data_IF_890899844911
#
_entry.id   IF_890899844911
#
_cell.length_a   1.000
_cell.length_b   1.000
_cell.length_c   1.000
_cell.angle_alpha   90.00
_cell.angle_beta   90.00
_cell.angle_gamma   90.00
#
_symmetry.space_group_name_H-M   'P 1'
#
loop_
_entity.id
_entity.type
_entity.pdbx_description
1 polymer ?
#
# COMPACT_ATOMS: atom_id res chain seq x y z
N UNK A 1 72.80 -51.21 -5.32
CA UNK A 1 71.74 -50.63 -5.61
C UNK A 1 71.51 -50.48 -4.06
N UNK A 2 71.45 -49.29 -3.37
CA UNK A 2 70.68 -48.90 -2.01
C UNK A 2 69.09 -48.75 -2.59
N UNK A 3 67.98 -49.36 -2.96
CA UNK A 3 66.58 -49.28 -2.75
C UNK A 3 66.17 -48.46 -1.04
N UNK A 4 65.76 -47.49 -0.96
CA UNK A 4 65.13 -46.70 0.19
C UNK A 4 63.63 -47.40 0.15
N UNK A 5 63.38 -47.99 1.18
CA UNK A 5 62.40 -48.42 1.41
C UNK A 5 61.32 -47.28 1.51
N UNK A 6 60.50 -47.33 0.97
CA UNK A 6 59.10 -46.25 1.70
C UNK A 6 58.07 -47.20 2.06
N UNK A 7 57.69 -47.27 2.97
CA UNK A 7 56.54 -47.95 3.87
C UNK A 7 55.76 -48.07 3.24
N UNK A 8 54.76 -49.23 2.79
CA UNK A 8 53.81 -49.84 2.17
C UNK A 8 52.47 -49.03 2.89
N UNK A 9 52.28 -48.68 4.15
CA UNK A 9 51.55 -47.64 5.25
C UNK A 9 51.89 -46.56 4.50
N UNK A 10 52.54 -46.04 4.33
CA UNK A 10 52.58 -44.20 3.82
C UNK A 10 52.08 -44.01 2.57
N UNK A 11 52.44 -45.23 1.12
CA UNK A 11 51.57 -45.06 -0.22
C UNK A 11 50.03 -45.60 0.29
N UNK A 12 49.79 -46.28 1.04
CA UNK A 12 48.43 -46.41 1.57
C UNK A 12 47.83 -45.39 2.11
N UNK A 13 48.30 -44.85 2.75
CA UNK A 13 47.52 -43.23 3.76
C UNK A 13 47.74 -42.23 2.34
N UNK A 14 48.59 -42.33 1.48
CA UNK A 14 48.69 -40.94 0.56
C UNK A 14 47.41 -41.15 -0.51
N UNK A 15 47.17 -42.32 -1.01
CA UNK A 15 46.25 -42.76 -1.41
C UNK A 15 44.83 -42.02 -1.01
N UNK A 16 44.36 -42.55 -0.01
CA UNK A 16 43.25 -42.55 0.93
C UNK A 16 43.25 -41.10 1.18
N UNK A 17 44.45 -40.30 0.90
CA UNK A 17 44.53 -38.58 1.50
C UNK A 17 43.66 -38.00 0.37
N UNK A 18 44.18 -38.81 -1.08
CA UNK A 18 44.42 -38.49 -2.48
C UNK A 18 42.83 -38.86 -3.11
N UNK A 19 42.35 -39.89 -2.89
CA UNK A 19 40.85 -39.86 -3.00
C UNK A 19 39.75 -39.02 -2.10
N UNK A 20 39.99 -38.81 -0.80
CA UNK A 20 39.16 -37.96 0.00
C UNK A 20 39.55 -36.83 -0.68
N UNK A 21 40.47 -35.86 -1.14
CA UNK A 21 40.60 -34.47 -1.63
C UNK A 21 39.69 -34.56 -2.90
N UNK A 22 40.22 -35.70 -3.86
CA UNK A 22 39.07 -36.19 -4.79
C UNK A 22 37.09 -35.69 -4.71
N UNK A 23 37.24 -36.47 -3.54
CA UNK A 23 35.91 -36.91 -3.25
C UNK A 23 35.17 -35.31 -3.09
N UNK A 24 35.93 -34.46 -1.94
CA UNK A 24 35.30 -33.46 -1.84
C UNK A 24 35.58 -32.03 -2.70
N UNK A 25 36.34 -32.74 -3.53
CA UNK A 25 36.56 -31.51 -5.31
C UNK A 25 35.50 -31.99 -5.98
N UNK A 26 35.51 -33.14 -5.73
CA UNK A 26 33.84 -33.38 -6.70
C UNK A 26 32.63 -32.96 -6.39
N UNK A 27 32.68 -33.08 -4.96
CA UNK A 27 31.21 -32.76 -4.12
C UNK A 27 30.87 -30.80 -4.62
N UNK A 28 32.14 -30.32 -4.49
CA UNK A 28 32.11 -28.58 -4.91
C UNK A 28 31.89 -28.57 -5.98
N UNK A 29 32.27 -29.21 -6.99
CA UNK A 29 31.86 -29.29 -8.68
C UNK A 29 30.95 -29.66 -9.17
N UNK A 30 30.40 -30.81 -8.64
CA UNK A 30 28.67 -30.75 -7.85
C UNK A 30 27.53 -29.53 -7.94
N UNK A 31 28.20 -29.42 -6.52
CA UNK A 31 27.25 -28.51 -5.96
C UNK A 31 27.45 -27.03 -7.32
N UNK A 32 28.83 -26.82 -7.61
CA UNK A 32 28.14 -25.15 -8.91
C UNK A 32 28.06 -25.81 -10.03
N UNK A 33 28.06 -27.00 -10.36
CA UNK A 33 27.19 -27.31 -11.78
C UNK A 33 25.61 -27.27 -11.64
N UNK A 34 24.99 -27.69 -10.09
CA UNK A 34 23.85 -27.59 -9.65
C UNK A 34 23.07 -26.76 -9.22
N UNK A 35 24.29 -25.43 -8.54
CA UNK A 35 23.91 -24.01 -8.36
C UNK A 35 23.94 -23.38 -9.28
N UNK A 36 25.13 -22.99 -10.21
CA UNK A 36 25.70 -22.36 -11.34
C UNK A 36 26.48 -21.16 -10.45
N UNK A 37 26.91 -21.30 -9.07
CA UNK A 37 27.03 -20.60 -8.36
C UNK A 37 28.30 -21.43 -7.93
N UNK A 38 29.62 -20.57 -7.37
CA UNK A 38 30.71 -20.96 -6.65
C UNK A 38 30.20 -21.87 -5.35
N UNK A 39 31.16 -22.97 -4.60
CA UNK A 39 30.39 -23.91 -4.04
C UNK A 39 30.84 -23.02 -2.85
N UNK A 40 31.76 -22.53 -2.60
CA UNK A 40 32.31 -21.64 -1.47
C UNK A 40 32.79 -20.83 -1.81
N UNK A 41 32.34 -19.57 -1.88
CA UNK A 41 32.12 -17.95 -2.52
C UNK A 41 33.08 -17.43 -1.46
N UNK A 42 33.20 -17.79 -0.17
CA UNK A 42 34.26 -17.16 0.56
C UNK A 42 35.87 -17.27 0.55
N UNK A 43 35.70 -18.76 -0.04
CA UNK A 43 37.31 -19.26 -0.27
C UNK A 43 37.66 -19.37 -2.00
N UNK A 44 36.78 -19.17 -2.96
CA UNK A 44 36.90 -18.68 -3.87
C UNK A 44 37.35 -16.95 -4.55
N UNK A 45 36.69 -15.93 -3.71
CA UNK A 45 37.00 -14.65 -3.77
C UNK A 45 38.08 -14.04 -2.61
N UNK A 46 38.04 -14.50 -1.80
CA UNK A 46 39.44 -14.32 -0.77
C UNK A 46 38.63 -12.65 -0.36
N UNK A 47 39.70 -11.89 -0.57
CA UNK A 47 39.04 -10.66 0.16
C UNK A 47 37.66 -10.03 -0.43
N UNK A 48 37.93 -10.42 -1.92
CA UNK A 48 36.28 -10.06 -2.44
C UNK A 48 35.16 -10.40 -1.54
N UNK A 49 35.24 -11.69 -0.70
CA UNK A 49 34.17 -11.64 -0.43
C UNK A 49 33.17 -10.73 0.27
N UNK A 50 33.88 -9.73 0.79
CA UNK A 50 33.39 -8.62 1.66
C UNK A 50 32.65 -7.90 1.16
N UNK A 51 33.15 -7.64 -0.91
CA UNK A 51 31.96 -6.94 -1.75
C UNK A 51 31.21 -8.06 -2.06
N UNK A 52 30.80 -8.67 -2.58
CA UNK A 52 29.92 -9.59 -2.57
C UNK A 52 28.50 -9.52 -1.12
N UNK A 53 29.05 -9.72 -0.34
CA UNK A 53 28.61 -9.56 0.78
C UNK A 53 27.63 -8.53 0.91
N UNK A 54 28.60 -7.14 0.98
CA UNK A 54 27.84 -6.42 0.57
C UNK A 54 26.74 -6.08 -0.64
N UNK A 55 26.44 -6.23 -1.32
CA UNK A 55 26.11 -6.25 -2.60
C UNK A 55 25.08 -6.93 -2.65
N UNK A 56 24.66 -7.89 -1.65
CA UNK A 56 23.66 -8.81 -1.71
C UNK A 56 22.98 -8.57 -0.57
N UNK A 57 23.27 -8.04 0.60
CA UNK A 57 22.82 -6.99 1.52
C UNK A 57 22.39 -5.59 1.12
N UNK A 58 22.63 -4.80 -0.04
CA UNK A 58 22.37 -3.99 -0.74
C UNK A 58 20.56 -4.08 -1.48
N UNK A 59 21.17 -5.33 -2.34
CA UNK A 59 19.88 -6.11 -3.20
C UNK A 59 18.52 -6.26 -2.69
N UNK A 60 19.34 -6.98 -1.04
CA UNK A 60 17.45 -7.25 -0.47
C UNK A 60 17.07 -6.22 0.30
N UNK A 61 17.92 -5.06 0.27
CA UNK A 61 17.12 -3.86 1.07
C UNK A 61 16.48 -3.08 -0.01
N UNK A 62 17.34 -3.17 -1.35
CA UNK A 62 16.54 -2.05 -2.62
C UNK A 62 14.73 -3.21 -3.14
N UNK A 63 15.31 -4.24 -2.88
CA UNK A 63 14.09 -4.99 -3.44
C UNK A 63 12.91 -5.03 -1.80
N UNK A 64 13.04 -5.00 -1.08
CA UNK A 64 12.00 -4.68 0.64
C UNK A 64 11.41 -3.19 0.52
N UNK A 65 12.51 -2.49 -0.14
CA UNK A 65 11.71 -1.34 -0.56
C UNK A 65 10.81 -0.94 -1.72
N UNK A 66 11.25 -1.91 -2.71
CA UNK A 66 9.91 -2.37 -3.98
C UNK A 66 9.01 -2.85 -3.45
N UNK A 67 9.00 -3.42 -2.61
CA UNK A 67 7.82 -4.31 -2.14
C UNK A 67 7.37 -3.63 -0.99
N UNK A 68 7.66 -2.93 -0.11
CA UNK A 68 6.98 -1.80 0.58
C UNK A 68 6.32 -0.42 -0.36
N UNK A 69 6.75 -0.43 -1.46
CA UNK A 69 6.32 0.53 -2.40
C UNK A 69 4.95 0.13 -3.24
N UNK A 70 5.20 -1.31 -3.53
CA UNK A 70 3.88 -1.69 -3.93
C UNK A 70 2.79 -1.59 -2.97
N UNK A 71 3.10 -1.90 -1.68
CA UNK A 71 1.90 -2.07 -0.91
C UNK A 71 1.33 -0.19 -0.75
N UNK A 72 2.19 0.42 -0.83
CA UNK A 72 1.84 2.37 -0.79
C UNK A 72 0.89 2.47 -2.19
N UNK A 73 1.14 1.65 -3.44
CA UNK A 73 0.76 2.07 -4.68
C UNK A 73 -0.67 1.07 -4.42
N UNK A 74 -0.74 0.24 -3.70
CA UNK A 74 -2.28 -0.45 -4.15
C UNK A 74 -3.05 0.02 -3.04
N UNK A 75 -2.48 0.92 -1.51
CA UNK A 75 -3.21 2.14 -1.36
C UNK A 75 -3.41 3.35 -1.80
N UNK A 76 -2.60 3.84 -2.45
CA UNK A 76 -2.76 4.87 -3.46
C UNK A 76 -4.02 4.41 -4.37
N UNK A 77 -4.37 3.75 -5.10
CA UNK A 77 -4.95 2.91 -5.98
C UNK A 77 -6.54 3.10 -5.53
N UNK A 78 -6.45 2.01 -3.83
CA UNK A 78 -7.65 1.68 -3.31
C UNK A 78 -8.20 3.40 -2.82
N UNK A 79 -7.60 4.57 -2.64
CA UNK A 79 -7.83 6.10 -1.97
C UNK A 79 -8.24 6.28 -3.49
N UNK A 80 -7.72 6.22 -4.57
CA UNK A 80 -7.85 7.08 -5.91
C UNK A 80 -9.71 6.70 -6.21
N UNK A 81 -9.59 5.11 -5.96
CA UNK A 81 -11.08 4.76 -6.77
C UNK A 81 -12.24 5.10 -5.20
N UNK A 82 -11.53 4.95 -4.61
CA UNK A 82 -12.74 5.67 -3.46
C UNK A 82 -13.14 7.49 -3.52
N UNK A 83 -12.48 8.05 -3.77
CA UNK A 83 -12.23 9.44 -4.19
C UNK A 83 -13.18 9.44 -5.24
N UNK A 84 -12.95 8.72 -6.36
CA UNK A 84 -13.61 8.84 -7.77
C UNK A 84 -15.33 8.29 -7.57
N UNK A 85 -15.30 7.04 -6.57
CA UNK A 85 -16.62 7.16 -6.42
C UNK A 85 -17.62 8.10 -5.68
N UNK A 86 -17.07 8.83 -4.81
CA UNK A 86 -17.20 9.87 -4.09
C UNK A 86 -18.09 11.06 -4.66
N UNK A 87 -16.63 11.69 -5.98
CA UNK A 87 -16.95 12.36 -7.27
C UNK A 87 -18.12 12.15 -7.85
N UNK A 88 -18.07 11.09 -8.58
CA UNK A 88 -19.45 10.50 -9.04
C UNK A 88 -20.63 10.75 -8.01
N UNK A 89 -20.70 10.60 -6.82
CA UNK A 89 -21.63 10.54 -6.10
C UNK A 89 -22.11 11.77 -5.87
N UNK A 90 -21.28 12.81 -5.83
CA UNK A 90 -21.78 14.53 -5.82
C UNK A 90 -22.09 14.73 -7.07
N UNK A 91 -21.70 14.53 -8.14
CA UNK A 91 -22.11 14.84 -9.06
C UNK A 91 -23.10 14.45 -9.66
N UNK A 92 -23.81 12.99 -9.63
CA UNK A 92 -25.62 12.90 -9.75
C UNK A 92 -26.06 13.36 -8.45
N UNK A 93 -25.80 13.65 -7.55
CA UNK A 93 -26.64 14.53 -6.38
C UNK A 93 -26.54 15.94 -7.03
N UNK A 94 -26.04 16.78 -7.39
CA UNK A 94 -26.01 17.76 -7.91
C UNK A 94 -27.46 17.85 -9.10
N UNK A 95 -27.41 16.52 -10.23
CA UNK A 95 -28.48 16.49 -11.27
C UNK A 95 -29.24 16.30 -10.47
N UNK A 96 -29.98 15.66 -9.29
CA UNK A 96 -30.77 14.97 -8.62
C UNK A 96 -31.06 16.76 -8.13
N UNK A 97 -30.88 17.19 -7.73
CA UNK A 97 -30.53 18.63 -6.89
C UNK A 97 -31.84 19.63 -8.10
N UNK A 98 -31.31 19.28 -9.00
CA UNK A 98 -31.65 20.01 -10.25
C UNK A 98 -32.71 19.75 -10.64
N UNK A 99 -32.87 18.19 -11.02
CA UNK A 99 -34.49 17.83 -11.10
C UNK A 99 -35.46 17.78 -10.00
N UNK A 100 -35.31 17.48 -8.86
CA UNK A 100 -36.31 18.26 -7.73
C UNK A 100 -37.07 19.91 -7.37
N UNK A 101 -36.20 20.56 -8.55
CA UNK A 101 -36.64 21.78 -8.72
C UNK A 101 -38.21 21.78 -9.53
N UNK A 102 -38.04 20.56 -10.59
CA UNK A 102 -39.74 20.76 -11.43
C UNK A 102 -40.45 20.22 -11.24
N UNK A 103 -40.29 19.13 -9.43
CA UNK A 103 -41.83 18.27 -9.55
C UNK A 103 -42.08 18.62 -8.30
N UNK A 104 -43.30 18.59 -8.02
CA UNK A 104 -44.07 18.36 -6.77
C UNK A 104 -43.48 17.51 -5.81
N UNK A 105 -43.13 16.63 -6.20
CA UNK A 105 -42.77 15.41 -4.97
C UNK A 105 -41.27 15.08 -4.81
N UNK A 106 -40.86 16.15 -5.53
CA UNK A 106 -39.25 16.63 -5.96
C UNK A 106 -38.36 16.79 -4.00
N UNK A 107 -39.33 17.29 -3.07
CA UNK A 107 -38.23 17.49 -1.66
C UNK A 107 -38.31 16.11 -0.62
N UNK A 108 -39.41 14.78 -1.48
CA UNK A 108 -39.10 13.87 -0.27
C UNK A 108 -37.89 12.62 -1.44
N UNK A 109 -38.15 13.40 -2.84
CA UNK A 109 -37.30 12.19 -3.49
C UNK A 109 -35.84 12.48 -3.49
N UNK A 110 -35.42 13.95 -3.20
CA UNK A 110 -34.44 14.66 -3.26
C UNK A 110 -33.65 14.29 -1.93
N UNK A 111 -34.69 14.60 -0.73
CA UNK A 111 -34.17 13.92 0.98
C UNK A 111 -33.25 12.55 1.30
N UNK A 112 -34.65 11.53 0.27
CA UNK A 112 -33.93 10.15 0.63
C UNK A 112 -32.77 10.24 -0.16
N UNK A 113 -32.29 10.54 -1.20
CA UNK A 113 -31.05 10.39 -2.25
C UNK A 113 -29.86 10.93 -1.20
N UNK A 114 -30.08 12.17 -0.69
CA UNK A 114 -29.32 12.96 0.03
C UNK A 114 -28.93 11.94 0.96
N UNK A 115 -29.62 11.07 1.99
CA UNK A 115 -29.89 10.14 3.21
C UNK A 115 -28.84 8.58 2.31
N UNK A 116 -29.03 8.59 1.35
CA UNK A 116 -28.18 7.71 0.64
C UNK A 116 -26.65 8.00 0.63
N UNK A 117 -26.85 8.84 -0.17
CA UNK A 117 -25.68 9.66 -0.67
C UNK A 117 -24.75 9.93 0.52
N UNK A 118 -25.09 10.45 1.62
CA UNK A 118 -24.37 10.79 2.63
C UNK A 118 -23.62 9.58 3.18
N UNK A 119 -25.22 8.63 3.13
CA UNK A 119 -24.60 6.95 3.88
C UNK A 119 -23.03 6.73 3.00
N UNK A 120 -23.12 6.91 2.15
CA UNK A 120 -22.51 5.78 1.15
C UNK A 120 -21.40 7.10 1.04
N UNK A 121 -21.18 8.13 1.10
CA UNK A 121 -20.12 9.03 1.49
C UNK A 121 -19.17 8.39 2.92
N UNK A 122 -19.80 8.50 4.15
CA UNK A 122 -19.45 7.82 5.01
C UNK A 122 -18.70 6.50 4.91
N UNK A 123 -19.46 5.68 4.22
CA UNK A 123 -19.07 4.04 3.68
C UNK A 123 -17.59 4.14 3.70
N UNK A 124 -17.72 4.75 2.55
CA UNK A 124 -16.12 4.82 1.18
C UNK A 124 -14.98 5.72 2.41
N UNK A 125 -15.06 6.91 3.45
CA UNK A 125 -14.73 7.13 3.91
C UNK A 125 -13.71 6.46 4.82
N UNK A 126 -15.19 5.22 5.66
CA UNK A 126 -14.50 4.30 6.54
C UNK A 126 -13.83 3.10 5.88
N UNK A 127 -13.77 3.00 4.44
CA UNK A 127 -12.86 2.04 3.74
C UNK A 127 -11.67 1.68 4.24
N UNK A 128 -11.82 0.13 4.63
CA UNK A 128 -10.07 -0.02 5.66
C UNK A 128 -9.63 -1.04 4.43
N UNK A 129 -8.53 -1.33 4.52
CA UNK A 129 -7.39 -1.92 3.64
C UNK A 129 -6.25 -2.89 5.07
N UNK A 130 -6.20 -3.90 5.14
CA UNK A 130 -5.09 -4.55 5.84
C UNK A 130 -5.56 -3.74 7.20
N UNK A 131 -6.74 -4.04 8.19
CA UNK A 131 -7.61 -3.66 9.14
C UNK A 131 -6.64 -2.06 9.37
N UNK A 132 -6.01 -1.01 8.34
CA UNK A 132 -5.61 0.17 8.39
C UNK A 132 -6.80 1.11 7.57
N UNK A 133 -7.50 2.14 7.83
CA UNK A 133 -8.55 2.89 7.33
C UNK A 133 -8.01 3.42 6.48
N UNK A 134 -8.21 3.73 5.18
CA UNK A 134 -7.92 4.62 4.05
C UNK A 134 -8.05 5.96 4.51
N UNK A 135 -8.72 6.77 4.96
CA UNK A 135 -9.24 8.26 5.34
C UNK A 135 -8.74 8.53 6.79
N UNK A 136 -8.10 7.99 7.51
CA UNK A 136 -7.99 8.38 9.08
C UNK A 136 -6.44 9.11 9.35
N UNK A 137 -5.56 9.54 8.50
CA UNK A 137 -4.93 10.30 8.20
C UNK A 137 -4.06 9.04 9.06
N UNK A 138 -2.88 9.63 10.05
CA UNK A 138 -2.35 9.07 10.96
C UNK A 138 -2.35 7.98 12.05
N UNK A 139 -3.97 8.19 12.24
CA UNK A 139 -5.17 7.42 13.00
C UNK A 139 -5.33 5.93 12.41
N UNK A 140 -4.99 5.10 11.71
CA UNK A 140 -5.30 4.22 10.83
C UNK A 140 -6.05 2.88 11.45
N UNK A 141 -6.13 3.34 12.88
CA UNK A 141 -6.22 2.16 13.51
C UNK A 141 -7.65 2.06 14.03
N UNK A 142 -8.60 3.39 14.33
CA UNK A 142 -9.10 4.51 14.31
C UNK A 142 -10.07 4.18 13.00
N UNK A 143 -11.80 4.35 13.19
CA UNK A 143 -12.69 4.25 12.06
C UNK A 143 -12.94 5.50 11.88
N UNK A 144 -12.59 6.13 11.18
CA UNK A 144 -12.45 8.10 10.77
C UNK A 144 -14.11 8.72 11.16
N UNK A 145 -15.30 7.69 10.62
CA UNK A 145 -16.50 8.31 10.77
C UNK A 145 -17.33 7.50 11.31
N UNK A 146 -18.36 8.17 12.57
CA UNK A 146 -19.28 7.73 12.91
C UNK A 146 -20.75 7.74 11.72
N UNK A 147 -21.43 6.55 11.89
CA UNK A 147 -22.80 6.60 10.80
C UNK A 147 -23.82 7.58 11.58
N UNK A 148 -24.30 8.58 10.41
CA UNK A 148 -24.91 9.77 10.67
C UNK A 148 -26.08 9.01 11.08
N UNK A 149 -26.83 7.99 10.28
CA UNK A 149 -28.28 7.68 10.82
C UNK A 149 -28.03 6.49 11.70
N UNK A 150 -27.20 6.51 12.60
CA UNK A 150 -26.79 4.92 13.42
C UNK A 150 -27.92 5.45 14.92
N UNK A 151 -27.83 4.16 15.50
CA UNK A 151 -28.66 4.42 16.99
C UNK A 151 -28.00 3.60 17.96
N UNK A 152 -27.91 4.87 19.00
CA UNK A 152 -28.06 5.86 19.58
C UNK A 152 -27.79 7.44 18.65
N UNK A 153 -28.13 8.03 18.35
CA UNK A 153 -28.12 9.27 17.22
C UNK A 153 -26.53 9.70 18.05
N UNK A 154 -26.00 10.04 16.97
CA UNK A 154 -24.12 10.37 17.00
C UNK A 154 -24.35 11.61 16.56
N UNK A 155 -22.88 12.21 17.57
CA UNK A 155 -23.12 13.56 17.91
C UNK A 155 -22.93 14.79 16.57
N UNK A 156 -22.78 14.11 15.26
CA UNK A 156 -22.78 14.63 14.37
C UNK A 156 -24.45 15.02 14.07
N UNK A 157 -25.17 14.10 13.88
CA UNK A 157 -26.95 14.62 13.48
C UNK A 157 -27.50 15.13 15.00
N UNK A 158 -26.84 15.32 16.11
CA UNK A 158 -27.64 15.78 17.47
C UNK A 158 -27.36 17.12 17.13
N UNK A 159 -25.93 17.51 17.49
CA UNK A 159 -25.23 18.94 16.96
C UNK A 159 -26.12 19.63 15.44
N UNK A 160 -26.65 19.19 14.19
CA UNK A 160 -27.56 19.61 13.43
C UNK A 160 -28.81 19.93 13.85
N UNK A 161 -29.37 18.96 14.54
CA UNK A 161 -30.62 19.34 15.29
C UNK A 161 -30.97 20.31 16.29
N UNK A 162 -29.65 20.20 17.21
CA UNK A 162 -29.52 21.23 17.87
C UNK A 162 -29.50 22.78 17.26
N UNK A 163 -28.38 22.95 16.61
CA UNK A 163 -28.43 24.34 15.58
C UNK A 163 -29.72 24.28 15.01
N UNK A 164 -30.58 23.91 14.34
CA UNK A 164 -31.80 24.37 13.67
C UNK A 164 -32.52 24.51 14.42
N UNK A 165 -32.55 23.49 15.99
CA UNK A 165 -33.73 24.39 17.29
C UNK A 165 -33.15 25.13 17.73
N UNK A 166 -32.03 25.75 17.87
CA UNK A 166 -31.51 26.82 18.56
C UNK A 166 -31.78 28.21 17.59
N UNK A 167 -32.52 27.71 16.23
CA UNK A 167 -32.27 29.25 15.09
C UNK A 167 -33.03 29.47 15.18
N UNK A 168 -34.32 28.25 14.89
CA UNK A 168 -35.76 28.55 14.45
C UNK A 168 -36.86 28.34 15.85
N UNK A 169 -36.34 27.44 16.81
CA UNK A 169 -37.22 27.22 17.92
C UNK A 169 -38.01 26.52 17.75
N UNK A 170 -37.95 25.39 16.97
CA UNK A 170 -39.13 24.16 16.61
C UNK A 170 -37.74 23.14 16.32
N UNK A 171 -38.21 22.17 15.85
CA UNK A 171 -37.14 20.52 15.29
C UNK A 171 -37.77 20.98 14.03
N UNK A 172 -36.72 19.69 13.64
CA UNK A 172 -37.04 19.71 12.08
C UNK A 172 -38.16 18.87 11.76
N UNK A 173 -38.40 18.31 12.26
CA UNK A 173 -39.84 17.64 12.10
C UNK A 173 -41.25 18.56 12.36
N UNK A 174 -40.89 19.32 13.00
CA UNK A 174 -42.55 20.25 13.72
C UNK A 174 -43.38 20.62 11.93
N UNK A 175 -44.67 20.80 12.40
CA UNK A 175 -45.37 21.30 11.41
C UNK A 175 -45.03 23.19 10.98
N UNK A 176 -44.62 23.63 11.95
CA UNK A 176 -44.11 25.14 11.82
C UNK A 176 -42.94 25.31 10.88
N UNK A 177 -42.20 24.21 10.82
CA UNK A 177 -41.00 24.48 9.45
C UNK A 177 -41.61 25.09 8.13
N UNK A 178 -42.78 24.97 7.60
CA UNK A 178 -43.42 24.88 6.46
C UNK A 178 -43.41 26.91 6.68
N UNK A 179 -43.10 27.53 7.78
CA UNK A 179 -43.43 28.85 8.14
C UNK A 179 -41.97 29.89 8.01
N UNK A 180 -40.94 28.77 7.92
CA UNK A 180 -39.13 29.34 7.77
C UNK A 180 -39.33 29.81 6.28
N UNK A 181 -39.38 31.18 6.19
CA UNK A 181 -38.34 31.82 5.04
C UNK A 181 -37.33 31.69 4.81
N UNK A 182 -37.35 31.87 3.14
CA UNK A 182 -36.20 31.89 2.58
C UNK A 182 -34.92 32.53 2.88
N UNK A 183 -34.85 33.76 3.23
CA UNK A 183 -34.01 34.74 3.66
C UNK A 183 -33.25 33.94 5.54
N UNK A 184 -34.35 34.02 6.52
CA UNK A 184 -34.34 32.73 7.71
C UNK A 184 -33.03 31.61 7.45
N UNK A 185 -33.83 30.48 6.42
CA UNK A 185 -33.00 30.01 5.79
C UNK A 185 -31.61 29.65 5.12
N UNK A 186 -31.62 30.91 4.49
CA UNK A 186 -30.52 31.47 3.70
C UNK A 186 -28.80 31.82 5.27
N UNK A 187 -29.84 32.73 6.02
CA UNK A 187 -29.12 33.13 6.80
C UNK A 187 -28.49 31.78 7.79
N UNK A 188 -29.48 30.84 8.26
CA UNK A 188 -29.27 30.04 8.79
C UNK A 188 -27.82 29.35 8.16
N UNK A 189 -27.87 28.27 6.63
CA UNK A 189 -26.91 27.97 5.71
C UNK A 189 -25.80 28.97 6.03
N UNK A 190 -25.78 30.02 6.02
CA UNK A 190 -24.08 30.88 5.47
C UNK A 190 -23.63 31.28 6.99
N UNK A 191 -24.09 31.15 8.07
CA UNK A 191 -23.67 30.94 9.40
C UNK A 191 -23.93 29.94 10.51
N UNK A 192 -24.88 29.20 10.96
CA UNK A 192 -24.79 28.50 12.04
C UNK A 192 -24.68 26.94 11.50
N UNK A 193 -25.54 26.92 10.13
CA UNK A 193 -25.45 25.41 9.91
C UNK A 193 -23.81 25.20 9.22
N UNK A 194 -23.09 26.39 8.28
CA UNK A 194 -21.74 26.52 7.76
C UNK A 194 -20.60 25.80 8.74
N UNK A 195 -20.85 26.53 10.12
CA UNK A 195 -20.19 26.28 11.03
C UNK A 195 -20.16 25.14 11.62
N UNK A 196 -21.08 24.05 11.79
CA UNK A 196 -20.85 22.60 12.06
C UNK A 196 -19.93 21.87 11.15
N UNK A 197 -19.30 22.53 10.25
CA UNK A 197 -18.57 21.70 8.92
C UNK A 197 -16.95 22.59 9.15
N UNK A 198 -16.59 23.69 10.14
CA UNK A 198 -15.48 23.53 10.35
C UNK A 198 -14.88 22.91 11.48
N UNK A 199 -13.30 23.02 10.59
CA UNK A 199 -12.26 22.36 11.33
C UNK A 199 -12.73 21.69 12.64
N UNK A 200 -12.79 22.44 14.12
CA UNK A 200 -13.30 22.01 15.18
C UNK A 200 -14.35 21.47 15.32
N UNK A 201 -15.73 21.92 14.76
CA UNK A 201 -16.70 21.29 15.11
C UNK A 201 -16.68 19.45 14.10
N UNK A 202 -16.18 19.53 12.72
CA UNK A 202 -15.63 18.22 12.55
C UNK A 202 -15.15 17.39 13.09
N UNK A 203 -14.01 17.67 13.64
CA UNK A 203 -13.13 16.67 15.02
C UNK A 203 -14.06 16.62 16.13
N UNK A 204 -14.60 17.81 16.50
CA UNK A 204 -15.19 17.39 17.71
C UNK A 204 -16.73 16.18 17.34
N UNK A 205 -17.34 16.33 16.50
CA UNK A 205 -18.98 15.58 16.65
C UNK A 205 -18.51 14.68 15.19
N UNK A 206 -17.73 14.94 14.31
CA UNK A 206 -17.65 13.95 13.00
C UNK A 206 -16.81 13.27 12.62
N UNK A 207 -15.53 13.74 12.66
CA UNK A 207 -14.38 12.44 12.45
C UNK A 207 -13.24 12.35 14.16
N UNK A 208 -12.97 10.88 13.92
CA UNK A 208 -11.85 10.55 14.97
C UNK A 208 -10.53 10.34 13.70
N UNK A 209 -10.21 11.36 12.60
CA UNK A 209 -9.27 10.91 11.81
C UNK A 209 -8.49 12.10 12.08
N UNK A 210 -7.04 11.74 11.73
CA UNK A 210 -5.83 12.83 12.15
C UNK A 210 -5.95 13.62 10.87
N UNK A 211 -5.95 14.98 10.65
CA UNK A 211 -5.38 16.09 9.59
C UNK A 211 -3.61 15.49 9.42
N UNK A 212 -3.27 15.13 9.98
CA UNK A 212 -1.71 14.68 9.17
C UNK A 212 -1.84 13.33 8.66
N UNK A 213 -1.54 13.47 7.32
CA UNK A 213 -1.55 11.75 6.25
C UNK A 213 -0.26 11.15 6.42
N UNK A 214 -0.33 10.52 6.34
CA UNK A 214 0.81 8.96 6.36
C UNK A 214 1.88 8.97 5.49
N UNK A 215 3.20 9.11 6.18
CA UNK A 215 4.19 9.60 5.02
C UNK A 215 4.95 8.26 4.66
N UNK A 216 5.30 7.95 3.55
CA UNK A 216 5.71 6.60 3.38
C UNK A 216 6.99 6.95 2.68
N UNK A 217 8.00 6.22 2.50
CA UNK A 217 9.67 6.51 2.47
C UNK A 217 9.76 5.95 0.92
N UNK A 218 9.82 6.20 -0.15
CA UNK A 218 9.74 5.59 -1.12
C UNK A 218 10.69 5.33 -2.23
N UNK A 219 11.94 6.18 -1.46
CA UNK A 219 13.28 5.68 -2.32
C UNK A 219 14.54 5.99 -0.56
N UNK A 220 15.57 5.88 -1.00
CA UNK A 220 16.44 5.89 0.06
C UNK A 220 16.67 7.18 0.93
N UNK A 221 16.06 8.07 0.03
CA UNK A 221 16.30 9.65 0.33
C UNK A 221 14.81 10.77 0.14
N UNK A 222 13.68 9.81 -0.21
CA UNK A 222 12.28 10.34 -0.76
C UNK A 222 11.35 10.01 0.47
N UNK A 223 10.90 10.95 1.14
CA UNK A 223 9.79 10.64 1.90
C UNK A 223 8.75 11.45 1.73
N UNK A 224 7.33 10.73 1.43
CA UNK A 224 5.99 11.67 0.56
C UNK A 224 4.90 11.36 1.20
N UNK A 225 3.85 12.74 1.22
CA UNK A 225 2.66 12.20 1.92
C UNK A 225 2.02 11.32 0.76
N UNK A 226 1.43 9.69 1.36
CA UNK A 226 0.78 8.84 0.63
C UNK A 226 -0.48 8.84 0.84
N UNK A 227 -1.20 9.35 1.60
CA UNK A 227 -2.42 9.36 2.18
C UNK A 227 -3.05 10.50 1.90
N UNK A 228 -4.51 10.34 2.29
CA UNK A 228 -5.65 11.58 2.36
C UNK A 228 -6.28 11.59 4.04
N UNK A 229 -7.02 12.22 4.23
CA UNK A 229 -8.19 12.32 5.31
C UNK A 229 -8.98 12.45 4.88
N UNK A 230 -10.20 12.54 5.77
CA UNK A 230 -11.29 12.69 6.10
C UNK A 230 -11.41 14.14 6.57
N UNK A 231 -10.87 14.84 7.23
CA UNK A 231 -10.58 15.95 7.28
C UNK A 231 -10.32 17.15 6.29
N UNK A 232 -10.21 17.04 5.45
CA UNK A 232 -10.12 17.40 4.36
C UNK A 232 -11.26 18.73 3.99
N UNK A 233 -10.90 19.71 3.41
CA UNK A 233 -12.43 20.84 3.43
C UNK A 233 -13.09 20.09 2.43
N UNK A 234 -12.65 19.33 1.38
CA UNK A 234 -13.55 18.88 0.29
C UNK A 234 -14.90 17.92 0.54
N UNK A 235 -13.88 16.94 1.66
CA UNK A 235 -15.29 16.17 1.97
C UNK A 235 -16.17 16.68 3.21
N UNK A 236 -15.53 17.54 4.16
CA UNK A 236 -16.33 18.45 4.90
C UNK A 236 -17.86 19.34 3.94
N UNK A 237 -17.19 20.25 3.21
CA UNK A 237 -17.86 20.57 2.38
C UNK A 237 -18.98 19.80 1.54
N UNK A 238 -18.83 18.61 1.24
CA UNK A 238 -19.57 17.39 0.63
C UNK A 238 -20.65 17.10 1.43
N UNK A 239 -19.76 16.69 2.50
CA UNK A 239 -21.05 15.95 3.64
C UNK A 239 -22.31 17.14 4.13
N UNK A 240 -21.61 18.19 4.32
CA UNK A 240 -22.46 19.67 4.48
C UNK A 240 -23.85 19.80 3.41
N UNK A 241 -23.49 19.43 1.81
CA UNK A 241 -24.77 19.14 0.97
C UNK A 241 -25.43 18.51 1.32
N UNK A 242 -24.77 16.76 1.52
CA UNK A 242 -25.72 15.89 1.57
C UNK A 242 -26.77 15.97 3.10
N UNK A 243 -26.02 16.26 4.09
CA UNK A 243 -26.36 16.63 5.62
C UNK A 243 -27.99 17.77 4.97
N UNK A 244 -27.19 18.80 4.67
CA UNK A 244 -28.50 20.13 4.59
C UNK A 244 -29.31 19.22 4.07
N UNK A 245 -29.10 18.80 3.00
CA UNK A 245 -30.87 18.20 2.22
C UNK A 245 -31.70 17.10 3.19
N UNK A 246 -30.41 16.26 3.45
CA UNK A 246 -30.96 14.99 4.19
C UNK A 246 -31.71 15.33 5.35
N UNK A 247 -31.58 16.27 6.41
CA UNK A 247 -31.52 16.18 7.99
C UNK A 247 -32.20 17.57 8.04
N UNK A 248 -32.51 18.37 7.50
CA UNK A 248 -33.07 20.04 7.74
C UNK A 248 -34.64 20.31 7.47
N UNK A 249 -35.34 18.70 7.39
CA UNK A 249 -36.97 18.94 7.25
C UNK A 249 -37.41 19.65 5.59
N UNK A 250 -36.56 19.22 5.02
CA UNK A 250 -36.70 19.26 3.21
C UNK A 250 -38.05 19.22 2.80
N UNK A 251 -38.89 18.26 3.39
CA UNK A 251 -40.19 17.76 2.95
C UNK A 251 -41.42 18.86 3.60
N UNK A 252 -40.83 19.55 4.57
CA UNK A 252 -42.02 20.17 5.46
C UNK A 252 -41.58 21.75 4.80
N UNK A 253 -40.77 22.03 4.12
CA UNK A 253 -40.10 23.54 3.96
C UNK A 253 -41.03 23.74 2.97
N UNK A 254 -41.68 25.36 3.11
CA UNK A 254 -42.26 25.97 1.86
C UNK A 254 -41.42 25.99 0.87
N UNK A 255 -41.50 26.48 -0.27
CA UNK A 255 -40.85 25.95 -1.52
C UNK A 255 -39.68 27.14 -2.12
N UNK A 256 -39.99 28.11 -1.09
CA UNK A 256 -38.84 29.06 -1.08
C UNK A 256 -37.97 28.64 -0.47
N UNK A 257 -37.75 28.51 0.83
CA UNK A 257 -36.84 27.64 1.84
C UNK A 257 -36.38 26.52 1.19
N UNK A 258 -37.27 25.53 0.59
CA UNK A 258 -36.18 24.32 0.08
C UNK A 258 -35.63 24.60 -1.18
N UNK A 259 -36.24 25.92 -1.88
CA UNK A 259 -35.21 26.33 -3.36
C UNK A 259 -33.73 27.01 -2.47
N UNK A 260 -34.00 27.82 -1.22
CA UNK A 260 -32.60 28.14 -0.58
C UNK A 260 -31.53 26.82 -0.08
N UNK A 261 -32.14 25.69 0.06
CA UNK A 261 -31.26 24.50 0.63
C UNK A 261 -30.74 23.81 -0.50
N UNK A 262 -31.79 23.78 -1.44
CA UNK A 262 -31.28 22.90 -2.99
C UNK A 262 -29.75 23.84 -3.74
N UNK A 263 -30.12 25.11 -3.57
CA UNK A 263 -29.09 26.03 -4.25
C UNK A 263 -27.85 25.79 -3.65
N UNK A 264 -28.45 26.27 -2.14
CA UNK A 264 -26.87 26.15 -1.50
C UNK A 264 -26.46 24.85 -1.30
N UNK A 265 -26.82 23.68 -1.30
CA UNK A 265 -25.91 22.14 -1.47
C UNK A 265 -25.77 22.24 -2.59
N UNK A 266 -26.49 22.28 -4.08
CA UNK A 266 -25.70 22.23 -5.28
C UNK A 266 -24.49 22.79 -5.18
N UNK A 267 -24.28 24.07 -5.23
CA UNK A 267 -23.39 25.10 -4.84
C UNK A 267 -22.02 24.43 -4.12
N UNK A 268 -22.32 24.11 -3.32
CA UNK A 268 -21.24 23.33 -2.26
C UNK A 268 -20.71 21.84 -2.53
N UNK A 269 -21.71 21.53 -3.36
CA UNK A 269 -21.50 19.99 -3.92
C UNK A 269 -20.55 20.27 -5.19
N UNK A 270 -20.58 20.99 -5.80
CA UNK A 270 -20.15 21.55 -7.50
C UNK A 270 -18.81 22.11 -6.90
N UNK A 271 -18.79 22.77 -5.37
CA UNK A 271 -17.46 23.39 -4.71
C UNK A 271 -16.37 22.52 -4.55
N UNK A 272 -16.90 21.18 -3.94
CA UNK A 272 -16.38 19.98 -3.47
C UNK A 272 -15.53 19.30 -4.53
N UNK A 273 -16.57 19.23 -5.69
CA UNK A 273 -15.98 17.97 -6.78
C UNK A 273 -15.03 18.57 -7.11
N UNK A 274 -14.91 20.16 -7.45
CA UNK A 274 -13.68 20.55 -8.02
C UNK A 274 -12.37 20.75 -6.84
N UNK A 275 -12.63 20.51 -6.14
CA UNK A 275 -11.78 20.23 -4.89
C UNK A 275 -11.07 19.13 -4.44
N UNK A 276 -12.30 17.74 -4.55
CA UNK A 276 -11.74 16.87 -4.69
C UNK A 276 -10.93 16.34 -5.81
N UNK A 277 -10.99 16.57 -7.28
CA UNK A 277 -10.25 16.80 -8.11
C UNK A 277 -9.08 17.41 -8.28
N UNK A 278 -9.23 18.49 -7.39
CA UNK A 278 -7.22 18.66 -7.15
C UNK A 278 -6.47 18.16 -6.38
N UNK A 279 -7.70 17.10 -4.79
CA UNK A 279 -6.80 16.17 -4.05
C UNK A 279 -6.79 14.83 -4.89
N UNK A 280 -7.66 14.88 -5.93
CA UNK A 280 -7.00 13.34 -6.52
C UNK A 280 -5.78 13.79 -7.39
N UNK A 281 -5.60 15.22 -8.14
CA UNK A 281 -4.68 15.23 -9.36
C UNK A 281 -3.28 14.79 -8.44
N UNK A 282 -3.21 15.93 -6.94
CA UNK A 282 -2.43 15.44 -6.53
C UNK A 282 -1.62 13.92 -5.64
N UNK A 283 -3.10 13.56 -5.50
CA UNK A 283 -2.49 11.52 -5.25
C UNK A 283 -2.18 11.28 -6.45
N UNK A 284 -2.20 11.71 -7.47
CA UNK A 284 -2.01 11.03 -9.20
C UNK A 284 -0.47 11.36 -9.10
N UNK A 285 -0.08 12.58 -8.83
CA UNK A 285 1.16 12.97 -8.89
C UNK A 285 2.26 12.01 -7.73
N UNK A 286 1.77 11.23 -6.17
CA UNK A 286 2.87 10.63 -5.85
C UNK A 286 2.57 9.25 -6.24
N UNK A 287 1.52 8.69 -7.01
CA UNK A 287 1.43 7.52 -7.52
C UNK A 287 2.32 7.35 -8.84
N UNK A 288 2.42 8.09 -9.58
CA UNK A 288 3.55 8.23 -10.74
C UNK A 288 5.31 8.59 -9.69
N UNK A 289 4.92 9.38 -8.95
CA UNK A 289 6.52 9.74 -7.99
C UNK A 289 7.05 8.65 -6.89
N UNK A 290 6.14 7.02 -7.22
CA UNK A 290 5.79 5.76 -5.98
C UNK A 290 6.46 4.55 -7.48
N UNK A 291 5.87 4.89 -8.74
CA UNK A 291 5.97 4.24 -9.85
C UNK A 291 7.48 4.31 -10.57
N UNK A 292 8.05 5.56 -10.37
CA UNK A 292 9.23 5.80 -10.96
C UNK A 292 10.02 5.72 -9.94
N UNK A 293 10.33 5.77 -8.72
CA UNK A 293 10.86 5.48 -7.50
C UNK A 293 11.25 3.95 -7.83
N UNK A 294 10.15 3.19 -8.26
CA UNK A 294 10.35 1.32 -8.45
C UNK A 294 10.99 1.02 -9.61
N UNK A 295 10.81 1.63 -10.65
CA UNK A 295 11.39 1.39 -11.79
C UNK A 295 12.60 1.53 -11.65
N UNK A 296 13.47 2.69 -10.99
CA UNK A 296 14.87 3.07 -10.80
C UNK A 296 14.85 2.04 -9.91
N UNK A 297 14.98 1.62 -8.59
CA UNK A 297 15.10 0.20 -8.27
C UNK A 297 14.97 -0.63 -8.66
N UNK A 298 14.29 -1.35 -9.45
CA UNK A 298 14.27 -2.39 -10.31
C UNK A 298 15.17 -2.26 -11.00
N UNK A 299 15.84 -1.33 -12.15
CA UNK A 299 17.07 -1.13 -12.87
C UNK A 299 18.73 -1.23 -11.34
N UNK A 300 18.04 -0.91 -10.62
CA UNK A 300 19.09 -1.02 -9.43
C UNK A 300 19.57 -2.34 -9.27
N UNK A 301 18.84 -3.16 -8.68
CA UNK A 301 18.48 -4.04 -8.44
C UNK A 301 19.36 -5.25 -9.28
N UNK A 302 18.91 -5.12 -10.65
CA UNK A 302 19.43 -5.61 -11.90
C UNK A 302 20.91 -5.56 -11.87
N UNK A 303 20.79 -4.28 -12.13
CA UNK A 303 22.52 -4.40 -12.05
C UNK A 303 23.50 -4.89 -11.56
N UNK A 304 23.16 -4.61 -9.51
CA UNK A 304 23.82 -5.21 -8.40
C UNK A 304 23.66 -6.89 -8.81
N UNK A 305 22.60 -7.53 -9.44
CA UNK A 305 22.35 -8.71 -9.26
C UNK A 305 23.29 -9.51 -10.50
N UNK A 306 23.42 -8.52 -11.35
CA UNK A 306 24.47 -9.00 -12.98
C UNK A 306 25.89 -8.61 -12.16
N UNK A 307 26.49 -8.14 -11.26
CA UNK A 307 27.61 -7.97 -10.16
C UNK A 307 27.81 -9.21 -9.34
N UNK A 308 27.05 -9.38 -8.63
CA UNK A 308 26.85 -10.74 -7.79
C UNK A 308 27.31 -11.72 -8.53
N UNK A 309 26.52 -12.04 -10.01
CA UNK A 309 26.69 -12.62 -10.88
C UNK A 309 27.93 -13.11 -11.28
N UNK A 310 28.30 -11.66 -11.81
CA UNK A 310 29.73 -11.62 -12.36
C UNK A 310 31.06 -12.00 -11.35
N UNK A 311 30.66 -11.98 -10.26
CA UNK A 311 31.96 -12.35 -8.70
C UNK A 311 31.61 -14.01 -8.89
N UNK A 312 30.22 -14.78 -8.57
CA UNK A 312 30.04 -15.59 -8.30
C UNK A 312 29.29 -16.53 -9.10
N UNK A 313 29.29 -16.32 -10.33
CA UNK A 313 28.72 -17.76 -11.26
C UNK A 313 29.77 -18.46 -11.38
N UNK A 314 29.79 -19.49 -12.19
CA UNK A 314 30.34 -20.88 -12.51
C UNK A 314 29.78 -20.74 -13.63
N UNK A 315 30.52 -20.97 -15.19
CA UNK A 315 29.99 -21.45 -16.56
C UNK A 315 29.97 -22.68 -16.27
N UNK A 316 28.22 -23.74 -16.38
CA UNK A 316 27.76 -24.89 -16.31
C UNK A 316 28.91 -26.00 -17.46
N UNK A 317 29.56 -25.41 -18.50
CA UNK A 317 29.92 -25.74 -19.37
C UNK A 317 31.62 -26.48 -18.84
N UNK A 318 32.21 -25.20 -18.01
CA UNK A 318 33.12 -25.72 -17.44
C UNK A 318 33.00 -26.31 -16.37
N UNK A 319 32.28 -26.03 -15.53
CA UNK A 319 31.97 -27.21 -14.06
C UNK A 319 31.55 -28.68 -14.66
N UNK A 320 30.79 -28.48 -15.46
CA UNK A 320 30.22 -29.93 -15.92
C UNK A 320 31.53 -30.94 -16.99
N UNK A 321 32.59 -30.10 -17.24
CA UNK A 321 33.96 -30.74 -17.62
C UNK A 321 34.61 -31.06 -16.80
N UNK A 322 34.73 -30.53 -15.59
CA UNK A 322 35.35 -30.47 -14.36
C UNK A 322 34.56 -31.73 -13.34
N UNK A 323 33.49 -31.93 -13.19
CA UNK A 323 33.01 -32.86 -12.87
C UNK A 323 33.39 -34.13 -13.50
N UNK A 324 33.37 -34.00 -14.47
CA UNK A 324 33.45 -35.34 -15.81
C UNK A 324 35.02 -35.70 -15.35
N UNK A 325 36.07 -34.64 -15.40
CA UNK A 325 37.58 -35.18 -15.08
C UNK A 325 37.51 -35.30 -13.59
N UNK A 326 37.03 -35.03 -12.80
CA UNK A 326 37.10 -35.46 -11.07
C UNK A 326 36.66 -37.24 -10.84
N UNK A 327 35.55 -37.37 -11.77
CA UNK A 327 35.17 -38.58 -11.94
C UNK A 327 36.27 -39.56 -12.59
N UNK A 328 36.77 -39.51 -13.73
CA UNK A 328 37.65 -39.91 -14.42
C UNK A 328 39.43 -40.26 -13.55
N UNK A 329 39.33 -39.15 -12.47
CA UNK A 329 40.74 -38.94 -11.23
C UNK A 329 39.95 -39.92 -10.85
N UNK A 330 39.23 -39.75 -10.00
CA UNK A 330 38.51 -40.63 -9.01
C UNK A 330 38.69 -42.07 -9.02
N UNK A 331 38.00 -41.98 -9.88
CA UNK A 331 37.82 -44.35 -10.88
C UNK A 331 39.41 -44.46 -11.23
N UNK A 332 40.54 -43.47 -11.66
CA UNK A 332 41.83 -44.27 -11.76
C UNK A 332 42.11 -44.32 -10.80
N UNK A 333 42.36 -43.16 -9.30
CA UNK A 333 42.70 -43.36 -8.24
C UNK A 333 42.56 -44.84 -7.14
N UNK A 334 40.81 -45.12 -7.90
CA UNK A 334 40.59 -46.46 -6.97
C UNK A 334 41.50 -47.45 -7.68
N UNK A 335 41.43 -47.14 -9.18
CA UNK A 335 42.63 -48.49 -9.69
C UNK A 335 43.88 -48.56 -9.37
N UNK A 336 44.45 -47.59 -9.15
CA UNK A 336 45.52 -47.51 -8.57
C UNK A 336 45.70 -48.13 -7.10
N UNK A 337 44.55 -47.54 -6.58
CA UNK A 337 44.57 -48.69 -5.15
C UNK A 337 44.91 -49.99 -4.88
N UNK A 338 44.10 -50.12 -5.71
CA UNK A 338 43.99 -51.79 -6.08
C UNK A 338 44.80 -52.35 -6.32
N UNK A 339 45.58 -51.38 -7.62
CA UNK A 339 47.06 -52.45 -7.94
C UNK A 339 48.08 -52.05 -7.10
N UNK A 340 47.75 -51.23 -6.04
CA UNK A 340 48.89 -51.71 -4.69
C UNK A 340 48.76 -52.21 -3.75
N UNK A 341 47.69 -52.45 -3.64
CA UNK A 341 46.81 -53.42 -2.34
C UNK A 341 47.68 -54.65 -3.06
N UNK A 342 47.50 -55.12 -4.44
CA UNK A 342 47.92 -56.59 -5.05
C UNK A 342 49.30 -56.87 -5.08
N UNK A 343 49.92 -55.49 -5.65
CA UNK A 343 51.44 -55.61 -5.65
C UNK A 343 52.20 -56.27 -3.91
N UNK A 344 51.20 -56.86 -2.55
CA UNK A 344 51.77 -57.84 -1.45
C UNK A 344 52.60 -58.51 -1.36
N UNK A 345 53.93 -57.97 -0.81
CA UNK A 345 55.31 -58.94 -0.76
C UNK A 345 54.62 -60.42 -0.55
N UNK A 346 53.56 -60.93 0.34
CA UNK A 346 52.82 -62.34 0.90
C UNK A 346 52.59 -62.62 -1.22
N UNK A 347 52.19 -62.19 -2.05
CA UNK A 347 52.10 -62.91 -3.05
C UNK A 347 53.53 -62.91 -4.22
N UNK A 348 54.52 -62.85 -3.58
CA UNK A 348 56.04 -63.73 -4.08
C UNK A 348 56.68 -64.33 -3.33
N UNK A 349 56.22 -64.41 -2.36
CA UNK A 349 56.86 -65.32 -1.33
C UNK A 349 56.34 -66.90 -1.29
#
# INVERSE_FOLDING_TARGET
MKTTFISTQAISESTRLSIGKLQLKLASAQKEVVTGRLADVGLSLGYKTGETVSLRQEHERIRTMIDTNGVVENRLELTQAALQAIVDAAQDFVGDLLAARSSDSGPALVKRQAEMALSGLLDKLNTASNDAYLFAGINTDVKPLTDYFQVPTPASRQSVADAFLTQFGITQSDPAVVNITAANMQTFLDTTFAGLFDPAAWTANWSSASDQNVRSRISTFELVETSTNANEAAIRKLASAFTMVADLGTEKLNQSAFYAVVDTAAQRAAEAVQELSVLQGTLGTVQERVSIAKETMSVQVDIIAGHINLLEAVDPAEASTRVSTLLTQLETAYALTARLHQLSVLNYL
#
